data_IF_169827394597
#
_entry.id   IF_169827394597
#
_cell.length_a   1.000
_cell.length_b   1.000
_cell.length_c   1.000
_cell.angle_alpha   90.00
_cell.angle_beta   90.00
_cell.angle_gamma   90.00
#
_symmetry.space_group_name_H-M   'P 1'
#
loop_
_entity.id
_entity.type
_entity.pdbx_description
1 polymer ?
#
# COMPACT_ATOMS: atom_id res chain seq x y z
N UNK A 1 24.46 -13.94 -1.99
CA UNK A 1 23.95 -12.45 -1.51
C UNK A 1 22.86 -12.04 -2.46
N UNK A 2 23.55 -11.51 -3.64
CA UNK A 2 23.43 -10.12 -4.19
C UNK A 2 22.08 -10.57 -4.82
N UNK A 3 21.90 -11.93 -4.94
CA UNK A 3 20.03 -12.22 -5.75
C UNK A 3 18.90 -11.43 -4.48
N UNK A 4 19.12 -11.51 -3.13
CA UNK A 4 18.08 -11.22 -2.10
C UNK A 4 18.17 -9.46 -1.98
N UNK A 5 19.55 -8.59 -2.02
CA UNK A 5 19.16 -7.27 -2.42
C UNK A 5 18.72 -6.79 -3.70
N UNK A 6 19.19 -7.51 -4.71
CA UNK A 6 18.39 -7.29 -6.27
C UNK A 6 17.09 -7.63 -6.64
N UNK A 7 16.32 -8.83 -5.28
CA UNK A 7 14.94 -8.83 -5.62
C UNK A 7 14.40 -7.42 -4.78
N UNK A 8 15.01 -7.16 -4.05
CA UNK A 8 14.19 -6.48 -2.61
C UNK A 8 14.28 -4.51 -3.62
N UNK A 9 15.17 -4.56 -3.69
CA UNK A 9 15.36 -3.26 -4.65
C UNK A 9 14.22 -3.13 -6.04
N UNK A 10 14.13 -4.25 -6.67
CA UNK A 10 13.33 -4.62 -7.94
C UNK A 10 11.75 -4.20 -6.90
N UNK A 11 11.56 -4.95 -5.76
CA UNK A 11 10.56 -4.14 -5.19
C UNK A 11 9.91 -3.34 -4.61
N UNK A 12 10.71 -2.33 -4.18
CA UNK A 12 10.88 -0.88 -3.50
C UNK A 12 10.43 -0.32 -4.95
N UNK A 13 11.15 -0.60 -5.87
CA UNK A 13 10.95 0.29 -7.09
C UNK A 13 10.01 0.27 -7.38
N UNK A 14 9.05 -1.08 -7.67
CA UNK A 14 8.05 -0.82 -8.02
C UNK A 14 6.83 0.01 -7.02
N UNK A 15 7.08 -0.63 -5.87
CA UNK A 15 6.37 -0.05 -5.13
C UNK A 15 6.36 1.38 -4.75
N UNK A 16 7.61 2.40 -4.72
CA UNK A 16 7.96 3.40 -4.74
C UNK A 16 7.13 3.99 -5.94
N UNK A 17 7.56 3.32 -7.26
CA UNK A 17 6.59 4.11 -8.39
C UNK A 17 5.29 4.26 -8.30
N UNK A 18 4.58 2.88 -8.20
CA UNK A 18 2.86 3.11 -7.54
C UNK A 18 2.19 4.19 -6.76
N UNK A 19 3.58 4.14 -5.50
CA UNK A 19 3.08 4.96 -4.82
C UNK A 19 3.35 6.49 -5.28
N UNK A 20 4.25 6.81 -5.88
CA UNK A 20 4.34 8.46 -6.50
C UNK A 20 3.53 8.35 -7.84
N UNK A 21 3.16 7.65 -8.70
CA UNK A 21 1.77 7.33 -9.36
C UNK A 21 0.96 7.79 -8.77
N UNK A 22 0.38 7.02 -7.78
CA UNK A 22 -1.02 7.35 -7.05
C UNK A 22 -0.68 8.96 -6.09
N UNK A 23 0.33 8.94 -5.52
CA UNK A 23 0.18 10.68 -5.01
C UNK A 23 0.04 11.85 -6.43
N UNK A 24 0.29 11.75 -7.32
CA UNK A 24 0.11 12.18 -8.26
C UNK A 24 -0.99 12.58 -9.32
N UNK A 25 -1.58 11.27 -9.17
CA UNK A 25 -2.89 11.25 -9.83
C UNK A 25 -3.66 11.86 -8.89
N UNK A 26 -3.51 11.56 -7.95
CA UNK A 26 -4.09 12.23 -6.32
C UNK A 26 -4.57 14.02 -6.67
N UNK A 27 -3.08 14.21 -6.45
CA UNK A 27 -2.83 16.07 -6.75
C UNK A 27 -2.89 16.70 -7.93
N UNK A 28 -2.67 16.07 -9.41
CA UNK A 28 -2.60 16.62 -10.53
C UNK A 28 -4.16 16.28 -11.04
N UNK A 29 -5.13 15.71 -10.81
CA UNK A 29 -6.04 16.09 -11.12
C UNK A 29 -7.62 17.27 -10.67
N UNK A 30 -7.90 17.36 -11.53
CA UNK A 30 -9.12 18.83 -10.96
C UNK A 30 -10.45 18.36 -10.66
N UNK A 31 -10.77 16.84 -11.12
CA UNK A 31 -11.77 16.48 -10.63
C UNK A 31 -11.69 15.40 -9.26
N UNK A 32 -12.79 15.64 -8.74
CA UNK A 32 -12.58 14.70 -6.96
C UNK A 32 -12.71 13.29 -7.20
N UNK A 33 -13.91 12.75 -8.47
CA UNK A 33 -13.73 11.84 -8.48
C UNK A 33 -12.75 11.53 -9.21
N UNK A 34 -11.88 12.28 -10.03
CA UNK A 34 -10.58 11.19 -10.25
C UNK A 34 -9.44 11.13 -9.55
N UNK A 35 -9.64 12.05 -8.68
CA UNK A 35 -8.22 11.98 -7.83
C UNK A 35 -8.19 10.90 -6.81
N UNK A 36 -9.21 10.62 -6.37
CA UNK A 36 -9.55 9.37 -5.44
C UNK A 36 -9.13 8.04 -6.20
N UNK A 37 -9.28 7.95 -7.59
CA UNK A 37 -8.76 6.88 -7.94
C UNK A 37 -7.08 6.64 -7.93
N UNK A 38 -6.04 7.94 -7.24
CA UNK A 38 -4.91 8.07 -7.34
C UNK A 38 -4.58 7.26 -5.61
N UNK A 39 -5.49 7.06 -4.85
CA UNK A 39 -5.49 6.59 -3.14
C UNK A 39 -5.22 5.50 -3.60
N UNK A 40 -6.32 4.06 -3.77
CA UNK A 40 -5.71 2.80 -3.89
C UNK A 40 -4.31 2.27 -4.52
N UNK A 41 -3.95 3.37 -5.42
CA UNK A 41 -2.47 3.21 -5.91
C UNK A 41 -1.25 3.52 -5.11
N UNK A 42 -1.74 4.61 -4.86
CA UNK A 42 -0.90 4.83 -3.39
C UNK A 42 -0.61 4.15 -2.19
N UNK A 43 -1.84 3.51 -1.74
CA UNK A 43 -1.70 2.61 -0.64
C UNK A 43 -1.12 1.37 -0.85
N UNK A 44 -1.95 0.89 -2.17
CA UNK A 44 -1.10 -0.44 -3.15
C UNK A 44 0.16 -0.83 -2.88
N UNK A 45 0.44 0.41 -3.62
CA UNK A 45 2.44 0.75 -3.91
C UNK A 45 3.03 0.40 -2.43
N UNK A 46 2.47 1.25 -1.61
CA UNK A 46 3.17 0.78 0.29
C UNK A 46 2.70 -0.20 0.93
N UNK A 47 1.51 -0.80 0.97
CA UNK A 47 1.58 -2.15 0.37
C UNK A 47 2.25 -3.14 0.29
N UNK A 48 2.60 -3.12 -0.58
CA UNK A 48 3.51 -3.57 -1.56
C UNK A 48 4.96 -3.53 -1.08
N UNK A 49 6.09 -2.15 -0.68
CA UNK A 49 6.54 -2.15 0.10
C UNK A 49 6.89 -3.27 1.32
N UNK A 50 5.77 -3.03 2.13
CA UNK A 50 5.61 -3.61 3.63
C UNK A 50 5.57 -5.08 3.60
N UNK A 51 4.86 -5.87 2.70
CA UNK A 51 4.91 -7.05 2.45
C UNK A 51 6.46 -7.81 1.43
N UNK A 52 7.07 -6.66 0.75
CA UNK A 52 8.39 -6.88 0.72
C UNK A 52 9.88 -6.96 1.15
N UNK A 53 9.84 -5.82 2.29
CA UNK A 53 10.58 -5.74 3.52
C UNK A 53 10.66 -7.17 4.62
N UNK A 54 9.13 -7.15 4.41
CA UNK A 54 9.32 -8.05 5.72
C UNK A 54 9.56 -9.80 4.99
N UNK A 55 9.00 -10.07 3.70
CA UNK A 55 9.33 -11.29 2.94
C UNK A 55 11.15 -11.06 3.37
N UNK A 56 11.65 -10.08 2.40
CA UNK A 56 12.91 -9.99 2.52
C UNK A 56 13.79 -10.24 4.01
N UNK A 57 13.23 -9.38 5.02
CA UNK A 57 13.81 -9.72 6.06
C UNK A 57 13.56 -10.80 6.73
N UNK A 58 12.70 -11.40 6.89
CA UNK A 58 12.88 -13.27 7.45
C UNK A 58 13.88 -14.00 5.90
N UNK A 59 14.03 -14.12 4.70
CA UNK A 59 14.78 -14.22 4.32
C UNK A 59 16.37 -14.28 4.31
N UNK A 60 16.82 -12.85 4.79
CA UNK A 60 18.03 -12.55 5.04
C UNK A 60 18.37 -13.08 6.54
N UNK A 61 17.42 -12.85 7.29
CA UNK A 61 17.54 -13.45 9.28
C UNK A 61 17.89 -15.21 8.86
N UNK A 62 17.09 -15.98 7.99
CA UNK A 62 17.26 -17.21 7.59
C UNK A 62 18.71 -17.71 7.14
N UNK A 63 19.46 -16.57 6.25
CA UNK A 63 20.92 -17.19 6.03
C UNK A 63 22.17 -17.13 7.20
N UNK A 64 21.99 -16.27 7.98
CA UNK A 64 22.48 -16.06 9.28
C UNK A 64 22.63 -17.65 10.35
N UNK A 65 21.37 -18.01 10.76
CA UNK A 65 21.13 -19.37 11.26
C UNK A 65 22.31 -20.29 11.07
N UNK A 66 22.98 -20.61 12.07
CA UNK A 66 23.91 -21.73 12.03
C UNK A 66 23.68 -23.35 12.00
N UNK A 67 24.16 -24.21 11.00
CA UNK A 67 23.76 -24.93 10.44
C UNK A 67 23.30 -26.32 11.38
N UNK A 68 24.10 -25.91 12.58
CA UNK A 68 23.97 -26.59 14.01
C UNK A 68 23.06 -26.28 15.56
N UNK A 69 22.32 -25.09 15.16
CA UNK A 69 21.63 -24.67 16.17
C UNK A 69 20.01 -25.72 16.10
N UNK A 70 19.12 -25.26 16.81
CA UNK A 70 17.66 -25.65 17.00
C UNK A 70 17.63 -24.73 15.78
N UNK A 71 17.09 -25.55 14.90
CA UNK A 71 16.12 -25.10 13.65
C UNK A 71 15.06 -24.03 14.66
N UNK A 72 14.75 -23.13 14.69
CA UNK A 72 13.92 -22.34 15.08
C UNK A 72 12.92 -22.14 13.94
N UNK A 73 12.40 -23.38 14.03
CA UNK A 73 10.79 -23.47 13.21
C UNK A 73 9.83 -22.54 13.58
N UNK A 74 10.33 -21.10 13.98
CA UNK A 74 9.45 -20.31 13.37
C UNK A 74 9.00 -20.88 12.24
N UNK A 75 7.68 -21.59 12.03
CA UNK A 75 7.11 -22.15 11.02
C UNK A 75 7.37 -21.06 10.06
N UNK A 76 7.15 -21.74 8.50
CA UNK A 76 6.70 -20.96 7.31
C UNK A 76 5.72 -19.90 7.71
N UNK A 77 5.01 -20.42 9.37
CA UNK A 77 4.09 -19.24 9.43
C UNK A 77 4.79 -18.38 10.39
N UNK A 78 5.99 -17.88 10.04
CA UNK A 78 5.78 -16.19 11.45
C UNK A 78 4.90 -15.41 10.54
N UNK A 79 4.31 -14.77 11.81
CA UNK A 79 3.08 -13.50 11.98
C UNK A 79 3.52 -12.82 10.73
N UNK A 80 2.11 -12.81 9.55
CA UNK A 80 2.75 -12.71 8.10
C UNK A 80 2.11 -10.33 8.33
N UNK A 81 3.39 -10.04 9.08
CA UNK A 81 3.74 -8.82 9.69
C UNK A 81 2.85 -7.69 8.54
N UNK A 82 3.81 -8.60 7.38
CA UNK A 82 3.45 -7.66 6.65
C UNK A 82 2.64 -7.29 5.46
N UNK A 83 2.00 -8.57 5.12
CA UNK A 83 0.22 -9.05 4.70
C UNK A 83 -0.59 -8.38 5.60
N UNK A 84 -0.70 -8.29 6.96
CA UNK A 84 -1.26 -7.93 7.81
C UNK A 84 -1.59 -6.35 7.85
N UNK A 85 -0.40 -5.50 7.79
CA UNK A 85 -0.11 -4.24 7.31
C UNK A 85 -1.02 -3.76 6.03
N UNK A 86 -0.08 -4.60 5.21
CA UNK A 86 -1.16 -4.40 3.93
C UNK A 86 -2.54 -4.63 3.62
N UNK A 87 -3.05 -5.71 4.48
CA UNK A 87 -4.78 -5.67 4.44
C UNK A 87 -4.75 -4.55 4.99
N UNK A 88 -4.86 -4.05 6.55
CA UNK A 88 -4.98 -2.67 7.36
C UNK A 88 -4.81 -1.42 6.41
N UNK A 89 -3.99 -1.55 5.43
CA UNK A 89 -3.51 -0.52 4.36
C UNK A 89 -4.94 -0.46 3.29
N UNK A 90 -5.12 -1.26 2.79
CA UNK A 90 -6.47 -1.82 2.04
C UNK A 90 -7.26 -1.18 2.50
N UNK A 91 -7.71 -1.65 3.76
CA UNK A 91 -9.23 -1.48 4.25
C UNK A 91 -9.39 0.17 5.39
N UNK A 92 -7.86 0.73 5.24
CA UNK A 92 -7.74 2.69 5.35
C UNK A 92 -7.84 2.89 3.87
N UNK A 93 -7.35 2.59 2.61
CA UNK A 93 -7.42 3.26 1.59
C UNK A 93 -9.14 2.81 1.23
N UNK A 94 -9.68 2.28 1.04
CA UNK A 94 -10.99 1.72 0.79
C UNK A 94 -11.81 2.25 1.60
N UNK A 95 -12.07 3.09 2.71
CA UNK A 95 -12.28 3.65 3.76
C UNK A 95 -12.53 5.47 3.09
N UNK A 96 -10.84 5.62 3.02
CA UNK A 96 -10.86 7.07 2.26
C UNK A 96 -11.59 7.09 1.50
N UNK A 97 -11.28 6.08 0.25
CA UNK A 97 -12.62 6.47 -1.14
C UNK A 97 -13.79 6.67 -0.81
N UNK A 98 -14.44 5.45 -0.12
CA UNK A 98 -15.78 5.79 0.43
C UNK A 98 -16.46 6.92 1.00
N UNK A 99 -15.16 7.65 1.76
CA UNK A 99 -15.51 9.04 2.50
C UNK A 99 -15.53 10.04 1.53
N UNK A 100 -14.43 10.43 0.96
CA UNK A 100 -14.39 10.95 -0.32
C UNK A 100 -15.27 11.05 -1.50
N UNK A 101 -16.07 10.23 -1.60
CA UNK A 101 -17.13 10.30 -2.48
C UNK A 101 -18.54 10.44 -1.53
N UNK A 102 -18.59 9.79 -0.63
CA UNK A 102 -19.52 10.18 -0.21
C UNK A 102 -19.83 11.86 0.49
N UNK A 103 -18.86 12.51 0.51
CA UNK A 103 -18.95 14.32 1.04
C UNK A 103 -18.91 14.91 -0.86
N UNK A 104 -18.32 13.98 -1.93
CA UNK A 104 -18.14 14.62 -3.09
C UNK A 104 -19.72 14.86 -3.69
N UNK A 105 -20.83 13.48 -3.29
CA UNK A 105 -21.88 13.21 -3.76
C UNK A 105 -22.78 14.60 -2.47
N UNK A 106 -22.44 14.92 -1.26
CA UNK A 106 -23.39 15.62 -0.64
C UNK A 106 -22.99 16.81 -1.07
N UNK A 107 -21.79 17.50 -1.42
CA UNK A 107 -21.24 18.64 -1.90
C UNK A 107 -22.06 19.55 -3.26
N UNK A 108 -22.31 17.66 -4.11
CA UNK A 108 -22.85 18.19 -5.29
C UNK A 108 -24.69 18.88 -5.01
N UNK A 109 -25.38 17.81 -4.21
CA UNK A 109 -26.19 18.18 -3.95
C UNK A 109 -26.66 19.68 -3.07
N UNK A 110 -25.85 20.62 -2.68
CA UNK A 110 -26.13 21.49 -1.70
C UNK A 110 -25.90 22.52 -3.38
N UNK A 111 -24.88 22.02 -4.01
CA UNK A 111 -25.21 23.67 -5.06
C UNK A 111 -26.10 23.52 -6.08
N UNK A 112 -27.21 22.54 -6.04
CA UNK A 112 -28.07 22.07 -6.75
C UNK A 112 -29.62 23.09 -6.09
N UNK A 113 -29.57 22.87 -5.21
CA UNK A 113 -30.31 24.25 -4.45
C UNK A 113 -29.88 25.56 -3.86
N UNK A 114 -29.02 25.85 -4.52
CA UNK A 114 -28.65 27.81 -4.31
C UNK A 114 -28.99 28.01 -5.85
N UNK A 115 -29.81 27.69 -6.72
CA UNK A 115 -30.24 28.06 -7.76
C UNK A 115 -31.72 27.94 -8.32
N UNK A 116 -32.00 29.20 -7.42
CA UNK A 116 -33.40 29.80 -7.68
C UNK A 116 -32.74 30.79 -8.43
N UNK A 117 -33.38 31.20 -9.67
CA UNK A 117 -33.55 31.88 -10.67
C UNK A 117 -33.91 31.51 -12.18
#
# INVERSE_FOLDING_TARGET
>A
MNNLTTGLVSVLFVAASLLSIGIFASVWRRNLASALAGIPLMFGGAGIAFVGVARFSARAAAQVQPANGPRVIIGVSGPPVGQEIAVLVAIVSLAVVALGLALAARAGRSSTQESPR
#
